data_IF_947503107161
#
_entry.id   IF_947503107161
#
_cell.length_a   1.000
_cell.length_b   1.000
_cell.length_c   1.000
_cell.angle_alpha   90.00
_cell.angle_beta   90.00
_cell.angle_gamma   90.00
#
_symmetry.space_group_name_H-M   'P 1'
#
loop_
_entity.id
_entity.type
_entity.pdbx_description
1 polymer ?
#
# COMPACT_ATOMS: atom_id res chain seq x y z
N UNK A 1 -0.44 -8.14 -3.43
CA UNK A 1 0.94 -8.40 -3.61
C UNK A 1 1.33 -7.98 -4.94
N UNK A 2 2.00 -6.64 -5.65
CA UNK A 2 2.02 -6.26 -7.17
C UNK A 2 3.02 -7.08 -7.35
N UNK A 3 2.61 -8.13 -8.17
CA UNK A 3 3.20 -9.26 -8.56
C UNK A 3 2.09 -9.91 -9.83
N UNK A 4 3.13 -10.97 -10.97
CA UNK A 4 1.86 -11.75 -11.66
C UNK A 4 1.33 -12.94 -10.79
N UNK A 5 0.59 -13.11 -11.80
CA UNK A 5 -0.40 -14.38 -10.93
C UNK A 5 0.85 -15.45 -10.66
N UNK A 6 1.66 -16.22 -11.59
CA UNK A 6 2.70 -17.15 -11.73
C UNK A 6 3.56 -16.85 -10.04
N UNK A 7 4.31 -15.64 -10.21
CA UNK A 7 5.02 -15.43 -8.93
C UNK A 7 4.06 -15.34 -7.21
N UNK A 8 2.85 -15.07 -7.94
CA UNK A 8 1.96 -15.20 -6.14
C UNK A 8 1.92 -16.81 -6.14
N UNK A 9 1.52 -17.49 -6.79
CA UNK A 9 1.69 -19.07 -7.08
C UNK A 9 2.69 -19.62 -6.38
N UNK A 10 3.72 -18.93 -6.99
CA UNK A 10 5.32 -19.48 -5.89
C UNK A 10 5.17 -19.07 -4.30
N UNK A 11 4.94 -17.74 -4.42
CA UNK A 11 4.94 -17.21 -3.01
C UNK A 11 4.08 -17.96 -2.12
N UNK A 12 2.84 -17.98 -2.80
CA UNK A 12 1.48 -18.92 -2.15
C UNK A 12 2.55 -19.97 -1.73
N UNK A 13 2.38 -20.73 -2.50
CA UNK A 13 3.07 -21.97 -1.98
C UNK A 13 4.42 -22.47 -1.20
N UNK A 14 5.08 -21.09 -1.41
CA UNK A 14 6.20 -21.28 -0.36
C UNK A 14 6.06 -21.17 1.38
N UNK A 15 4.72 -19.94 1.44
CA UNK A 15 4.10 -19.69 2.32
C UNK A 15 3.45 -20.68 3.24
N UNK A 16 2.37 -21.48 2.45
CA UNK A 16 2.38 -22.53 2.79
C UNK A 16 3.30 -23.79 3.21
N UNK A 17 4.19 -24.22 2.37
CA UNK A 17 5.35 -24.94 3.46
C UNK A 17 5.63 -24.30 4.82
N UNK A 18 6.06 -23.17 4.77
CA UNK A 18 6.42 -22.61 6.22
C UNK A 18 5.71 -22.88 7.41
N UNK A 19 4.14 -23.28 6.78
CA UNK A 19 3.40 -23.15 8.33
C UNK A 19 1.94 -22.39 8.05
N UNK A 20 2.13 -21.89 7.01
CA UNK A 20 0.84 -20.50 7.24
C UNK A 20 -0.65 -20.96 6.69
N UNK A 21 -1.46 -20.58 7.66
CA UNK A 21 -2.80 -20.96 7.39
C UNK A 21 -3.28 -20.69 6.33
N UNK A 22 -3.98 -21.35 5.53
CA UNK A 22 -5.01 -20.92 4.24
C UNK A 22 -5.41 -19.88 4.36
N UNK A 23 -6.26 -19.84 5.09
CA UNK A 23 -6.97 -18.35 6.05
C UNK A 23 -5.73 -17.21 6.24
N UNK A 24 -4.89 -16.71 6.39
CA UNK A 24 -3.95 -16.14 6.59
C UNK A 24 -3.72 -16.00 4.91
N UNK A 25 -3.34 -17.02 4.38
CA UNK A 25 -2.93 -16.88 2.72
C UNK A 25 -4.06 -16.24 1.74
N UNK A 26 -5.31 -16.69 2.49
CA UNK A 26 -6.79 -16.09 1.47
C UNK A 26 -6.60 -14.35 1.82
N UNK A 27 -6.22 -13.68 2.73
CA UNK A 27 -5.81 -12.51 2.91
C UNK A 27 -5.31 -11.55 1.43
N UNK A 28 -4.32 -12.37 1.07
CA UNK A 28 -2.96 -11.62 0.13
C UNK A 28 -4.05 -11.46 -0.92
N UNK A 29 -4.35 -10.18 -1.67
CA UNK A 29 -4.93 -9.94 -2.65
C UNK A 29 -3.99 -10.12 -3.49
N UNK A 30 -3.93 -10.35 -4.75
CA UNK A 30 -2.87 -10.03 -5.80
C UNK A 30 -3.80 -10.99 -7.42
N UNK A 31 -2.97 -10.45 -8.40
CA UNK A 31 -2.23 -9.20 -8.40
C UNK A 31 -2.62 -7.52 -7.64
N UNK A 32 -2.12 -7.20 -7.18
CA UNK A 32 -2.50 -5.56 -6.64
C UNK A 32 -3.12 -4.87 -7.75
N UNK A 33 -3.98 -3.99 -7.68
CA UNK A 33 -4.83 -3.26 -8.35
C UNK A 33 -6.26 -3.86 -9.31
N UNK A 34 -6.91 -2.81 -9.07
CA UNK A 34 -8.24 -3.31 -10.17
C UNK A 34 -7.25 -3.91 -11.71
N UNK A 35 -8.24 -4.61 -12.42
CA UNK A 35 -7.35 -5.18 -13.77
C UNK A 35 -7.94 -4.21 -14.51
N UNK A 36 -6.76 -3.13 -14.95
CA UNK A 36 -7.42 -2.18 -15.66
C UNK A 36 -6.33 -2.09 -17.38
N UNK A 37 -6.03 -3.22 -17.21
CA UNK A 37 -5.17 -3.95 -18.27
C UNK A 37 -3.66 -3.20 -18.61
N UNK A 38 -3.02 -2.45 -17.49
CA UNK A 38 -1.68 -1.65 -17.86
C UNK A 38 -0.49 -2.52 -17.49
N UNK A 39 0.37 -2.19 -18.82
CA UNK A 39 1.52 -3.01 -18.78
C UNK A 39 3.21 -2.04 -18.36
N UNK A 40 2.55 -0.65 -18.14
CA UNK A 40 3.83 0.13 -17.56
C UNK A 40 3.85 0.17 -15.64
N UNK A 41 4.89 0.67 -15.14
CA UNK A 41 4.90 0.82 -13.91
C UNK A 41 4.13 2.35 -13.05
N UNK A 42 4.24 3.11 -14.63
CA UNK A 42 3.19 4.61 -13.82
C UNK A 42 1.80 3.85 -14.33
N UNK A 43 1.80 3.30 -14.82
CA UNK A 43 0.09 2.69 -15.22
C UNK A 43 -0.57 1.76 -14.31
N UNK A 44 0.53 0.99 -13.40
CA UNK A 44 0.09 0.21 -12.16
C UNK A 44 -0.10 1.38 -10.52
N UNK A 45 0.05 2.44 -10.61
CA UNK A 45 0.03 3.14 -9.16
C UNK A 45 -1.40 3.41 -9.33
N UNK A 46 -2.39 3.70 -10.31
CA UNK A 46 -3.83 3.86 -10.07
C UNK A 46 -4.50 2.90 -9.89
N UNK A 47 -4.34 1.49 -10.36
CA UNK A 47 -5.04 0.56 -9.83
C UNK A 47 -4.90 0.34 -8.76
N UNK A 48 -3.59 0.45 -7.92
CA UNK A 48 -3.01 -0.01 -6.60
C UNK A 48 -4.07 0.89 -5.78
N UNK A 49 -3.79 2.20 -5.82
CA UNK A 49 -5.22 2.83 -5.62
C UNK A 49 -6.70 3.27 -5.28
N UNK A 50 -6.95 2.78 -6.62
CA UNK A 50 -8.22 2.53 -6.53
C UNK A 50 -8.92 1.25 -5.94
N UNK A 51 -7.85 0.09 -5.92
CA UNK A 51 -8.01 -1.32 -4.91
C UNK A 51 -8.08 -0.70 -3.37
N UNK A 52 -7.35 0.19 -3.19
CA UNK A 52 -7.65 0.43 -1.85
C UNK A 52 -8.39 1.42 -1.37
N UNK A 53 -9.08 2.05 -2.54
CA UNK A 53 -9.96 2.73 -2.21
C UNK A 53 -11.21 2.55 -2.22
N UNK A 54 -11.48 1.39 -2.66
CA UNK A 54 -12.77 0.49 -2.76
C UNK A 54 -12.55 -0.24 -1.38
N UNK A 55 -11.26 -0.30 -1.54
CA UNK A 55 -11.50 -1.26 0.24
C UNK A 55 -11.61 -0.34 1.51
N UNK A 56 -11.53 0.84 1.35
CA UNK A 56 -12.12 1.27 2.62
C UNK A 56 -13.10 1.72 2.55
N UNK A 57 -13.65 1.44 1.51
CA UNK A 57 -15.21 1.83 0.81
C UNK A 57 -16.45 0.92 1.13
N UNK A 58 -15.48 -0.02 1.23
CA UNK A 58 -16.75 -1.48 1.29
C UNK A 58 -16.12 -2.28 2.53
N UNK A 59 -15.58 -1.92 3.08
CA UNK A 59 -14.47 -2.92 4.33
C UNK A 59 -15.20 -2.61 5.59
N UNK A 60 -14.85 -2.74 6.93
CA UNK A 60 -15.58 -1.88 7.83
C UNK A 60 -14.67 -0.64 8.17
N UNK A 61 -15.44 -0.07 8.98
CA UNK A 61 -14.44 1.67 9.13
C UNK A 61 -13.13 1.24 9.75
N UNK A 62 -11.92 2.17 9.26
CA UNK A 62 -11.37 1.30 10.22
C UNK A 62 -10.97 2.09 11.69
N UNK A 63 -10.41 1.53 12.24
CA UNK A 63 -10.36 1.72 13.75
C UNK A 63 -9.17 2.86 13.40
N UNK A 64 -9.49 3.67 14.26
CA UNK A 64 -8.57 5.23 14.44
C UNK A 64 -7.11 4.80 14.37
N UNK A 65 -6.56 5.13 13.44
CA UNK A 65 -5.48 4.81 13.01
C UNK A 65 -4.05 5.62 14.06
N UNK A 66 -3.62 4.69 15.27
CA UNK A 66 -2.79 5.48 15.84
C UNK A 66 -1.77 6.07 15.12
N UNK A 67 -1.57 7.12 15.23
CA UNK A 67 -0.88 8.04 14.40
C UNK A 67 0.64 7.81 14.95
N UNK A 68 1.20 6.63 14.40
CA UNK A 68 2.91 6.19 14.79
C UNK A 68 3.41 7.46 13.96
N UNK A 69 4.02 7.91 15.16
CA UNK A 69 4.94 8.94 14.26
C UNK A 69 6.30 8.55 14.74
N UNK A 70 6.48 8.92 13.10
CA UNK A 70 7.73 8.05 12.53
C UNK A 70 9.14 8.82 12.54
N UNK A 71 10.19 8.51 13.35
CA UNK A 71 11.57 9.47 12.91
C UNK A 71 12.00 9.18 11.66
N UNK A 72 12.00 9.70 10.72
CA UNK A 72 12.61 9.91 9.39
C UNK A 72 14.02 9.51 9.35
N UNK A 73 14.90 10.58 10.90
CA UNK A 73 16.39 9.89 10.97
C UNK A 73 16.64 8.47 11.58
N UNK A 74 15.60 8.14 12.00
CA UNK A 74 15.89 6.62 12.34
C UNK A 74 16.03 5.47 11.21
N UNK A 75 15.01 5.65 10.49
CA UNK A 75 14.81 4.73 9.19
C UNK A 75 16.19 3.97 8.64
N UNK A 76 16.18 2.66 9.01
CA UNK A 76 17.31 1.65 8.31
C UNK A 76 17.23 1.81 6.63
N UNK A 77 16.40 2.53 6.10
CA UNK A 77 16.37 2.47 4.71
C UNK A 77 16.04 3.82 4.07
N UNK A 78 16.74 4.42 3.58
CA UNK A 78 16.29 5.95 2.75
C UNK A 78 16.03 5.43 1.22
N UNK A 79 15.16 6.29 0.82
CA UNK A 79 14.81 6.00 -0.53
C UNK A 79 14.75 7.41 -1.71
N UNK A 80 15.36 7.25 -2.66
CA UNK A 80 15.55 8.95 -3.26
C UNK A 80 15.06 8.62 -4.45
N UNK A 81 14.31 9.67 -5.08
CA UNK A 81 13.87 9.73 -6.36
C UNK A 81 13.54 11.07 -6.69
N UNK A 82 14.28 11.22 -8.17
CA UNK A 82 15.01 12.20 -8.70
C UNK A 82 15.29 13.62 -7.88
N UNK A 83 16.26 13.15 -6.75
CA UNK A 83 16.81 13.76 -6.11
C UNK A 83 15.89 14.12 -4.92
N UNK A 84 15.00 13.51 -4.48
CA UNK A 84 13.87 14.17 -3.33
C UNK A 84 13.73 12.77 -2.40
N UNK A 85 13.52 12.75 -1.27
CA UNK A 85 13.00 11.73 -0.73
C UNK A 85 11.58 11.91 -0.38
N UNK A 86 10.85 10.48 -1.02
CA UNK A 86 9.55 10.83 -1.35
C UNK A 86 8.46 11.01 -0.29
N UNK A 87 8.75 10.86 1.15
CA UNK A 87 8.40 10.91 1.99
C UNK A 87 8.19 12.06 2.70
N UNK A 88 7.87 13.39 2.18
CA UNK A 88 8.26 14.56 2.88
C UNK A 88 7.30 14.65 3.75
N UNK A 89 7.11 14.27 5.14
CA UNK A 89 6.58 14.34 6.27
C UNK A 89 5.40 15.45 5.98
N UNK A 90 4.52 14.98 6.01
CA UNK A 90 2.95 16.11 5.33
C UNK A 90 2.78 16.94 6.83
N UNK A 91 3.49 17.64 6.96
CA UNK A 91 2.67 18.45 8.40
C UNK A 91 1.86 19.32 7.57
N UNK A 92 0.43 18.92 7.78
CA UNK A 92 -0.38 20.19 7.73
C UNK A 92 -0.22 21.17 8.48
N UNK A 93 0.45 22.00 8.48
CA UNK A 93 0.30 22.97 9.17
C UNK A 93 -1.18 23.87 9.01
N UNK A 94 -1.98 23.90 10.30
CA UNK A 94 -3.28 24.50 9.91
C UNK A 94 -3.98 25.33 9.01
N UNK A 95 -5.07 24.87 8.17
CA UNK A 95 -5.28 25.95 7.57
C UNK A 95 -5.85 27.32 8.54
N UNK A 96 -5.94 28.33 8.11
CA UNK A 96 -6.60 29.62 8.74
C UNK A 96 -7.98 29.49 8.02
N UNK A 97 -8.78 29.27 9.33
CA UNK A 97 -10.22 29.86 8.82
C UNK A 97 -10.27 30.79 8.45
N UNK A 98 -10.59 31.42 6.55
CA UNK A 98 -11.61 32.45 6.40
C UNK A 98 -12.40 32.04 6.48
N UNK A 99 -13.01 32.79 7.67
CA UNK A 99 -14.62 33.26 7.62
C UNK A 99 -14.85 34.69 7.79
N UNK A 100 -15.63 35.09 7.09
CA UNK A 100 -15.94 36.50 6.65
C UNK A 100 -17.12 36.85 7.70
#
# INVERSE_FOLDING_TARGET
MVASRRRVGAVRAELARRGLATTDLSRIQAPAGLDLGTATQEQVALPVRAAITRLRRTGPQPHPAEVLEVDVASACHRAEWGGRTPISAVHTAGRPSRRT
#
